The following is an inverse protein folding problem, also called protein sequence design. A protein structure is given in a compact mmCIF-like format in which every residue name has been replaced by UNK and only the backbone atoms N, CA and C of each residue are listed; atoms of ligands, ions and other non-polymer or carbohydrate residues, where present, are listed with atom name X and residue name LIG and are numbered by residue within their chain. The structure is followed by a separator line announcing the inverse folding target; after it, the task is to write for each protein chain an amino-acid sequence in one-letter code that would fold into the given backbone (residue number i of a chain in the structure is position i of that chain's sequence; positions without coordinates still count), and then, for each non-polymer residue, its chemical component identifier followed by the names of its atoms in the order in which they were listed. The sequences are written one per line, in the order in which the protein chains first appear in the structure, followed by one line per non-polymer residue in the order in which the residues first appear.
data_IF_734921322413
#
_entry.id   IF_734921322413
#
_cell.length_a   1.000
_cell.length_b   1.000
_cell.length_c   1.000
_cell.angle_alpha   90.00
_cell.angle_beta   90.00
_cell.angle_gamma   90.00
#
_symmetry.space_group_name_H-M   'P 1'
#
loop_
_entity.id
_entity.type
_entity.pdbx_description
1 polymer ?
#
# COMPACT_ATOMS: atom_id res chain seq x y z
N UNK A 1 -14.99 -69.19 -78.45
CA UNK A 1 -16.13 -69.10 -77.85
C UNK A 1 -15.88 -68.75 -76.44
N UNK A 2 -15.81 -67.79 -75.66
CA UNK A 2 -15.93 -67.15 -74.22
C UNK A 2 -16.51 -65.83 -74.70
N UNK A 3 -16.90 -65.37 -73.80
CA UNK A 3 -17.42 -64.03 -73.48
C UNK A 3 -16.69 -63.53 -71.81
N UNK A 4 -16.17 -62.33 -72.29
CA UNK A 4 -15.67 -61.79 -70.46
C UNK A 4 -16.65 -60.69 -70.41
N UNK A 5 -16.81 -60.41 -69.03
CA UNK A 5 -17.78 -59.93 -68.60
C UNK A 5 -16.49 -58.30 -68.02
N UNK A 6 -17.16 -56.95 -68.23
CA UNK A 6 -16.44 -56.39 -66.88
C UNK A 6 -16.76 -56.23 -65.50
N UNK A 7 -15.96 -56.63 -65.19
CA UNK A 7 -15.97 -56.29 -63.48
C UNK A 7 -16.38 -54.88 -63.33
N UNK A 8 -17.49 -54.31 -62.31
CA UNK A 8 -17.99 -52.97 -62.30
C UNK A 8 -16.84 -52.93 -60.36
N UNK A 9 -15.98 -52.04 -60.93
CA UNK A 9 -15.25 -51.43 -59.35
C UNK A 9 -15.62 -50.36 -58.56
N UNK A 10 -16.28 -50.93 -57.19
CA UNK A 10 -16.91 -50.58 -56.19
C UNK A 10 -15.53 -49.14 -56.00
N UNK A 11 -15.53 -47.57 -55.78
CA UNK A 11 -14.89 -46.81 -55.27
C UNK A 11 -15.51 -46.52 -54.07
N UNK A 12 -14.83 -46.67 -52.80
CA UNK A 12 -15.61 -46.15 -51.59
C UNK A 12 -15.08 -44.60 -51.41
N UNK A 13 -16.17 -44.30 -51.32
CA UNK A 13 -16.23 -42.93 -50.99
C UNK A 13 -15.88 -42.21 -49.47
N UNK A 14 -14.88 -41.83 -49.31
CA UNK A 14 -13.95 -41.55 -47.95
C UNK A 14 -14.64 -40.33 -47.50
N UNK A 15 -16.05 -40.28 -46.93
CA UNK A 15 -16.08 -39.27 -45.86
C UNK A 15 -15.30 -38.32 -44.97
N UNK A 16 -14.63 -37.87 -45.04
CA UNK A 16 -13.82 -36.89 -44.24
C UNK A 16 -14.55 -36.04 -43.34
N UNK A 17 -15.18 -36.51 -42.10
CA UNK A 17 -15.77 -35.44 -41.68
C UNK A 17 -15.16 -34.61 -40.62
N UNK A 18 -14.44 -33.22 -41.16
CA UNK A 18 -14.23 -32.00 -40.63
C UNK A 18 -14.59 -31.78 -39.03
N UNK A 19 -13.86 -32.27 -37.93
CA UNK A 19 -14.70 -31.98 -36.62
C UNK A 19 -14.02 -30.29 -36.24
N UNK A 20 -14.68 -29.63 -36.13
CA UNK A 20 -14.65 -28.16 -35.57
C UNK A 20 -14.91 -28.79 -34.25
N UNK A 21 -13.43 -28.28 -33.48
CA UNK A 21 -13.20 -28.25 -31.93
C UNK A 21 -13.46 -27.06 -31.44
N UNK A 22 -14.62 -26.38 -31.33
CA UNK A 22 -14.89 -25.22 -30.76
C UNK A 22 -13.93 -24.84 -29.43
N UNK A 23 -12.35 -24.85 -29.27
CA UNK A 23 -11.68 -24.44 -28.26
C UNK A 23 -12.33 -23.09 -27.37
N UNK A 24 -13.19 -23.19 -26.18
CA UNK A 24 -13.81 -22.23 -25.80
C UNK A 24 -12.79 -21.50 -24.89
N UNK A 25 -12.45 -20.44 -25.35
CA UNK A 25 -11.34 -19.78 -24.66
C UNK A 25 -12.23 -19.26 -23.65
N UNK A 26 -11.81 -19.42 -22.90
CA UNK A 26 -12.24 -18.83 -20.85
C UNK A 26 -11.98 -16.99 -21.01
N UNK A 27 -12.42 -16.46 -21.23
CA UNK A 27 -11.61 -14.85 -21.09
C UNK A 27 -11.81 -14.99 -19.84
N UNK A 28 -11.03 -15.44 -18.99
CA UNK A 28 -10.96 -14.66 -17.30
C UNK A 28 -10.80 -13.05 -17.41
N UNK A 29 -11.65 -12.36 -17.11
CA UNK A 29 -11.85 -11.28 -17.01
C UNK A 29 -11.21 -10.75 -16.14
N UNK A 30 -10.09 -10.26 -16.06
CA UNK A 30 -8.76 -9.25 -15.14
C UNK A 30 -9.77 -8.28 -14.63
N UNK A 31 -10.15 -8.54 -13.70
CA UNK A 31 -10.71 -6.86 -12.33
C UNK A 31 -9.95 -6.37 -12.07
N UNK A 32 -9.61 -5.31 -13.01
CA UNK A 32 -8.94 -4.49 -12.83
C UNK A 32 -9.08 -3.46 -11.18
N UNK A 33 -8.60 -3.84 -10.50
CA UNK A 33 -8.58 -3.00 -9.09
C UNK A 33 -8.58 -1.22 -9.88
N UNK A 34 -9.55 -0.95 -9.44
CA UNK A 34 -9.67 0.58 -9.74
C UNK A 34 -8.54 1.49 -8.25
N UNK A 35 -8.23 2.29 -8.78
CA UNK A 35 -7.22 2.81 -7.85
C UNK A 35 -7.94 3.71 -6.79
N UNK A 36 -7.34 3.92 -5.58
CA UNK A 36 -8.01 4.79 -4.55
C UNK A 36 -7.57 6.38 -4.46
N UNK A 37 -8.09 7.38 -5.10
CA UNK A 37 -7.74 9.12 -5.17
C UNK A 37 -7.98 9.43 -3.82
N UNK A 38 -6.37 9.52 -2.78
CA UNK A 38 -6.92 9.94 -1.91
C UNK A 38 -7.66 11.45 -1.85
N UNK A 39 -8.53 11.85 -0.82
CA UNK A 39 -9.12 13.32 -0.89
C UNK A 39 -8.01 14.00 0.19
N UNK A 40 -6.59 15.17 0.06
CA UNK A 40 -6.09 15.56 0.76
C UNK A 40 -6.75 16.62 1.98
N UNK A 41 -7.67 16.82 1.16
CA UNK A 41 -8.45 18.07 2.17
C UNK A 41 -9.06 17.60 3.46
N UNK A 42 -9.87 16.47 3.41
CA UNK A 42 -10.10 15.68 4.58
C UNK A 42 -9.54 14.20 4.98
N UNK A 43 -8.00 14.52 4.66
CA UNK A 43 -7.29 13.49 4.81
C UNK A 43 -5.89 14.08 5.84
N UNK A 44 -5.71 13.11 7.21
CA UNK A 44 -4.62 13.03 8.03
C UNK A 44 -3.70 12.60 8.30
N UNK A 45 -2.32 13.04 8.76
CA UNK A 45 -1.42 12.15 8.31
C UNK A 45 -0.60 12.69 10.14
N UNK A 46 -0.42 11.96 11.18
CA UNK A 46 -0.17 12.28 12.23
C UNK A 46 1.03 11.96 12.79
N UNK A 47 1.73 12.28 13.80
CA UNK A 47 2.54 11.34 14.74
C UNK A 47 2.56 11.62 15.86
N UNK A 48 2.71 10.77 17.09
CA UNK A 48 2.87 11.71 18.37
C UNK A 48 4.18 10.72 19.12
N UNK A 49 4.41 11.62 20.10
CA UNK A 49 5.48 10.80 20.23
C UNK A 49 5.48 11.38 22.33
N UNK A 50 6.48 11.87 23.11
CA UNK A 50 6.59 11.95 24.42
C UNK A 50 8.21 12.74 24.64
N UNK A 51 8.39 14.02 25.15
CA UNK A 51 9.03 14.63 25.74
C UNK A 51 9.00 15.14 26.86
N UNK A 52 10.68 15.04 27.55
CA UNK A 52 10.48 15.13 28.97
C UNK A 52 9.14 14.84 30.04
N UNK A 53 8.44 13.36 29.79
CA UNK A 53 7.38 12.73 30.09
C UNK A 53 5.73 13.20 29.18
N UNK A 54 6.24 14.58 28.90
CA UNK A 54 4.71 15.21 28.75
C UNK A 54 4.77 14.81 26.93
N UNK A 55 3.41 14.14 26.50
CA UNK A 55 2.83 13.83 25.22
C UNK A 55 3.04 15.00 24.27
N UNK A 56 3.23 14.52 23.03
CA UNK A 56 2.99 15.52 22.07
C UNK A 56 2.33 15.19 20.61
N UNK A 57 1.72 15.90 19.62
CA UNK A 57 1.46 15.37 18.69
C UNK A 57 2.24 16.47 17.48
N UNK A 58 2.33 15.59 15.84
CA UNK A 58 2.67 16.53 15.02
C UNK A 58 2.06 16.59 14.00
N UNK A 59 2.15 16.69 12.72
CA UNK A 59 1.21 16.13 10.95
C UNK A 59 2.05 16.49 10.11
N UNK A 60 1.99 15.62 9.47
CA UNK A 60 2.42 15.89 8.08
C UNK A 60 1.39 16.38 7.14
N UNK A 61 1.99 17.88 6.32
CA UNK A 61 0.93 18.38 5.54
C UNK A 61 1.19 17.95 3.83
N UNK A 62 2.46 17.39 3.82
CA UNK A 62 2.49 16.83 2.43
C UNK A 62 3.14 15.52 2.27
N UNK A 63 2.15 14.33 1.34
CA UNK A 63 2.24 13.09 1.40
C UNK A 63 1.52 12.70 -0.03
N UNK A 64 1.98 11.56 -1.00
CA UNK A 64 1.13 11.20 -1.81
C UNK A 64 0.95 9.65 -1.14
N UNK A 65 -0.23 8.58 -1.37
CA UNK A 65 -0.63 7.87 -1.80
C UNK A 65 -1.20 7.01 -2.94
N UNK A 66 -0.60 6.05 -3.21
CA UNK A 66 -0.65 5.30 -4.26
C UNK A 66 -1.45 3.95 -3.71
N UNK A 67 -2.61 3.78 -3.39
CA UNK A 67 -3.30 2.50 -2.72
C UNK A 67 -4.55 1.95 -3.88
N UNK A 68 -4.06 0.75 -4.25
CA UNK A 68 -5.10 -0.39 -4.88
C UNK A 68 -5.75 -1.33 -3.97
N UNK A 69 -6.63 -1.08 -3.86
CA UNK A 69 -7.72 -2.00 -3.05
C UNK A 69 -9.12 -2.87 -3.43
N UNK A 70 -9.06 -3.87 -2.91
CA UNK A 70 -10.40 -4.28 -2.74
C UNK A 70 -10.51 -5.19 -1.64
N UNK A 71 -11.43 -4.58 -0.45
CA UNK A 71 -11.95 -5.29 0.59
C UNK A 71 -12.56 -6.90 0.29
N UNK A 72 -12.86 -7.33 -0.72
CA UNK A 72 -12.75 -8.56 -1.12
C UNK A 72 -11.66 -9.43 -1.64
N UNK A 73 -10.63 -9.03 -1.95
CA UNK A 73 -9.48 -9.65 -2.21
C UNK A 73 -8.37 -8.83 -1.69
N UNK A 74 -8.15 -8.86 -0.02
CA UNK A 74 -7.45 -7.74 0.06
C UNK A 74 -5.71 -8.34 -0.19
N UNK A 75 -5.60 -9.38 -0.30
CA UNK A 75 -4.14 -10.01 -0.69
C UNK A 75 -4.13 -9.63 -1.89
N UNK A 76 -4.61 -9.23 -2.62
CA UNK A 76 -3.80 -8.32 -3.50
C UNK A 76 -3.94 -7.00 -3.81
N UNK A 77 -4.16 -6.53 -2.68
CA UNK A 77 -4.20 -5.18 -2.18
C UNK A 77 -2.85 -4.55 -2.07
N UNK A 78 -2.54 -3.11 -2.45
CA UNK A 78 -1.20 -2.16 -2.37
C UNK A 78 -1.03 -0.98 -2.30
N UNK A 79 -0.64 -0.72 -0.96
CA UNK A 79 -0.27 0.48 -1.03
C UNK A 79 1.15 1.18 -0.72
N UNK A 80 1.12 2.29 -1.29
CA UNK A 80 2.77 2.88 -1.46
C UNK A 80 2.52 4.19 -1.12
N UNK A 81 3.07 5.00 0.08
CA UNK A 81 3.24 6.10 0.55
C UNK A 81 4.13 6.95 0.52
N UNK A 82 4.40 8.22 0.11
CA UNK A 82 5.69 8.59 -0.02
C UNK A 82 5.31 9.79 1.10
N UNK A 83 5.96 10.30 2.02
CA UNK A 83 5.86 11.76 3.34
C UNK A 83 6.78 12.23 2.84
N UNK A 84 6.55 13.70 2.58
CA UNK A 84 7.88 14.83 2.55
C UNK A 84 7.85 14.97 4.06
N UNK A 85 8.94 14.87 4.77
CA UNK A 85 9.44 15.17 6.05
C UNK A 85 9.63 16.15 6.20
N UNK A 86 9.94 17.68 5.61
CA UNK A 86 10.13 18.83 5.57
C UNK A 86 8.94 19.32 5.78
N UNK A 87 7.74 18.71 5.67
CA UNK A 87 5.99 18.65 6.10
C UNK A 87 5.81 18.86 7.72
N UNK A 88 6.74 18.08 8.48
CA UNK A 88 6.45 17.92 9.77
C UNK A 88 6.13 19.26 10.62
N UNK A 89 5.10 19.15 11.22
CA UNK A 89 4.93 20.40 11.80
C UNK A 89 4.19 19.56 13.37
N UNK A 90 4.83 20.44 14.72
CA UNK A 90 4.11 20.25 15.73
C UNK A 90 3.35 21.16 16.32
N UNK A 91 3.98 22.33 16.01
CA UNK A 91 3.52 23.55 16.98
C UNK A 91 4.04 24.07 17.89
N UNK A 92 5.27 23.27 18.11
CA UNK A 92 6.48 23.93 18.72
C UNK A 92 7.49 24.04 18.03
N UNK A 93 8.06 25.94 18.25
CA UNK A 93 9.20 26.39 17.48
C UNK A 93 10.51 25.30 17.10
N UNK A 94 10.46 25.12 18.87
CA UNK A 94 11.82 24.18 19.07
C UNK A 94 11.83 23.04 18.25
N UNK A 95 10.90 22.03 18.83
CA UNK A 95 10.83 20.59 17.37
C UNK A 95 10.66 21.28 16.18
N UNK A 96 9.88 22.09 15.55
CA UNK A 96 9.84 22.37 14.29
C UNK A 96 11.14 22.91 13.57
N UNK A 97 11.93 23.37 14.24
CA UNK A 97 13.06 23.93 13.83
C UNK A 97 14.24 22.58 14.23
N UNK A 98 14.08 22.02 14.91
CA UNK A 98 15.12 21.02 15.47
C UNK A 98 14.72 19.60 13.85
N UNK A 99 13.29 19.27 13.82
CA UNK A 99 13.10 18.25 13.00
C UNK A 99 13.74 18.03 11.91
N UNK A 100 13.84 19.36 10.94
CA UNK A 100 14.89 19.39 9.63
C UNK A 100 16.62 18.64 9.71
N UNK A 101 16.74 18.98 10.94
CA UNK A 101 18.36 18.76 11.46
C UNK A 101 18.97 17.39 11.07
N UNK A 102 20.00 17.27 11.05
CA UNK A 102 21.00 16.41 11.24
C UNK A 102 20.62 15.15 12.17
N UNK A 103 20.62 15.48 13.33
CA UNK A 103 20.05 14.52 14.51
C UNK A 103 18.96 13.78 14.34
N UNK A 104 18.11 14.99 13.62
CA UNK A 104 16.23 14.04 13.16
C UNK A 104 16.08 13.33 11.74
N UNK A 105 16.01 14.37 11.50
CA UNK A 105 15.11 13.44 9.68
C UNK A 105 16.07 14.11 8.94
N UNK A 106 17.09 14.98 9.27
CA UNK A 106 18.14 15.12 8.08
C UNK A 106 17.41 15.27 6.54
N UNK A 107 16.86 16.23 6.33
CA UNK A 107 15.87 16.42 5.02
C UNK A 107 16.57 16.74 3.86
N UNK A 108 18.35 17.32 4.06
CA UNK A 108 19.48 18.04 3.19
C UNK A 108 19.87 16.46 2.80
N UNK A 109 19.51 15.42 3.20
CA UNK A 109 20.50 14.14 2.69
C UNK A 109 18.96 13.31 1.93
N UNK A 110 17.63 12.88 3.29
CA UNK A 110 16.95 12.31 2.92
C UNK A 110 15.89 13.09 3.32
N UNK A 111 15.04 14.37 2.31
CA UNK A 111 14.22 14.75 1.90
C UNK A 111 12.46 13.86 2.81
N UNK A 112 12.62 12.71 1.86
CA UNK A 112 11.35 11.68 1.98
C UNK A 112 11.25 9.87 2.65
N UNK A 113 10.31 9.82 3.56
CA UNK A 113 9.87 8.59 4.16
C UNK A 113 8.94 7.89 3.01
N UNK A 114 9.34 6.47 3.07
CA UNK A 114 8.50 5.81 2.02
C UNK A 114 7.83 3.74 2.62
N UNK A 115 6.69 4.37 2.47
CA UNK A 115 6.37 3.23 2.81
C UNK A 115 5.57 2.30 1.78
N UNK A 116 6.03 1.29 1.36
CA UNK A 116 5.48 0.04 0.52
C UNK A 116 4.95 -1.15 0.99
N UNK A 117 3.30 -1.41 1.27
CA UNK A 117 2.92 -2.47 1.24
C UNK A 117 3.75 -3.97 0.88
N UNK A 118 3.86 -5.09 1.48
CA UNK A 118 3.88 -6.29 0.89
C UNK A 118 2.93 -7.56 0.97
N UNK A 119 2.20 -7.08 2.27
CA UNK A 119 0.91 -7.99 2.18
C UNK A 119 -0.27 -7.47 2.92
N UNK A 120 -1.47 -7.54 2.68
CA UNK A 120 -2.45 -6.92 3.24
C UNK A 120 -3.46 -8.16 3.73
N UNK A 121 -4.06 -8.31 4.58
CA UNK A 121 -4.74 -9.28 5.62
C UNK A 121 -6.13 -8.93 6.29
N UNK A 122 -7.53 -9.13 5.99
CA UNK A 122 -8.02 -8.86 7.18
C UNK A 122 -8.03 -9.60 8.51
N UNK A 123 -8.31 -8.81 9.55
CA UNK A 123 -7.89 -9.31 10.91
C UNK A 123 -9.33 -9.70 11.50
N UNK A 124 -10.19 -8.35 10.88
CA UNK A 124 -11.92 -8.71 11.36
C UNK A 124 -12.82 -8.30 10.44
N UNK A 125 -13.94 -7.79 10.68
CA UNK A 125 -14.95 -7.53 9.74
C UNK A 125 -14.52 -6.35 8.93
N UNK A 126 -14.60 -5.41 9.91
CA UNK A 126 -13.92 -4.25 9.15
C UNK A 126 -12.09 -3.59 9.20
N UNK A 127 -11.67 -4.68 9.93
CA UNK A 127 -10.10 -4.46 10.60
C UNK A 127 -9.45 -4.99 9.44
N UNK A 128 -7.88 -4.91 9.28
CA UNK A 128 -7.41 -5.39 8.11
C UNK A 128 -5.65 -4.77 8.83
N UNK A 129 -4.66 -5.51 8.53
CA UNK A 129 -3.24 -5.20 8.97
C UNK A 129 -2.82 -5.59 7.47
N UNK A 130 -1.70 -4.54 7.02
CA UNK A 130 -0.63 -4.44 6.20
C UNK A 130 0.34 -4.26 6.31
N UNK A 131 1.44 -5.79 6.42
CA UNK A 131 2.70 -5.72 6.82
C UNK A 131 3.50 -4.88 5.12
N UNK A 132 4.40 -4.28 5.40
CA UNK A 132 5.57 -3.54 4.64
C UNK A 132 6.93 -3.01 4.74
N UNK A 133 7.33 -2.46 4.37
CA UNK A 133 8.44 -2.08 4.46
C UNK A 133 8.63 -0.65 4.69
N UNK A 134 9.02 0.24 5.64
CA UNK A 134 9.16 1.52 5.96
C UNK A 134 10.92 2.41 5.92
N UNK A 135 11.28 2.97 4.59
CA UNK A 135 12.47 3.20 4.19
C UNK A 135 12.52 5.14 4.82
N UNK A 136 13.43 5.10 6.02
CA UNK A 136 13.46 6.54 6.60
C UNK A 136 14.52 7.00 7.05
N UNK A 137 15.17 7.75 6.17
CA UNK A 137 16.91 8.28 6.35
C UNK A 137 17.24 6.86 5.49
N UNK A 138 17.15 6.72 4.89
CA UNK A 138 18.04 5.84 4.05
C UNK A 138 18.00 4.48 4.96
N UNK A 139 17.04 3.89 5.89
CA UNK A 139 16.79 2.88 6.72
C UNK A 139 15.71 1.91 6.73
N UNK A 140 15.83 1.27 6.31
CA UNK A 140 14.66 0.09 5.91
C UNK A 140 14.17 -0.43 6.80
N UNK A 141 13.09 -0.86 7.48
CA UNK A 141 12.80 -1.88 8.02
C UNK A 141 11.06 -2.52 8.23
N UNK A 142 10.98 -3.25 7.98
CA UNK A 142 9.57 -3.81 8.49
C UNK A 142 8.79 -2.78 9.25
N UNK A 143 7.76 -3.06 8.93
CA UNK A 143 6.50 -1.89 9.58
C UNK A 143 4.89 -2.48 9.56
N UNK A 144 4.42 -2.92 10.46
CA UNK A 144 2.86 -3.34 10.31
C UNK A 144 1.87 -1.78 10.45
N UNK A 145 1.10 -1.80 9.45
CA UNK A 145 0.09 -0.69 9.53
C UNK A 145 -1.48 -1.49 10.35
N UNK A 146 -2.13 -1.42 11.54
CA UNK A 146 -3.49 -2.06 11.87
C UNK A 146 -4.28 -0.90 10.96
N UNK A 147 -5.38 -0.75 10.93
CA UNK A 147 -6.16 -0.29 10.14
C UNK A 147 -8.05 -0.83 10.13
N UNK A 148 -8.83 0.10 10.30
CA UNK A 148 -10.31 -0.21 9.76
C UNK A 148 -10.72 0.30 8.84
N UNK A 149 -11.43 0.14 7.96
CA UNK A 149 -11.40 0.51 6.48
C UNK A 149 -12.92 0.05 6.87
N UNK A 150 -14.23 1.43 6.00
CA UNK A 150 -15.07 1.50 5.84
C UNK A 150 -15.55 2.11 4.35
N UNK A 151 -16.26 1.50 3.35
CA UNK A 151 -16.58 1.26 1.98
C UNK A 151 -17.95 1.81 1.68
N UNK A 152 -18.33 2.91 1.72
CA UNK A 152 -19.96 3.05 0.86
C UNK A 152 -19.54 3.61 -0.31
N UNK A 153 -20.59 3.03 -1.57
CA UNK A 153 -20.34 3.24 -2.66
C UNK A 153 -19.08 3.24 -3.56
N UNK A 154 -18.57 4.73 -3.57
CA UNK A 154 -17.06 4.86 -4.24
C UNK A 154 -16.65 6.13 -2.94
N UNK A 155 -17.42 5.66 -2.39
CA UNK A 155 -15.90 6.44 -0.80
C UNK A 155 -15.48 5.16 -0.30
N UNK A 156 -14.22 5.61 0.04
CA UNK A 156 -13.51 4.74 1.21
C UNK A 156 -13.18 5.93 2.58
N UNK A 157 -13.11 5.01 3.81
CA UNK A 157 -12.76 5.68 4.35
C UNK A 157 -11.69 4.86 5.33
N UNK A 158 -10.17 4.92 5.64
CA UNK A 158 -9.58 4.40 6.26
C UNK A 158 -8.66 4.97 7.58
N UNK A 159 -9.04 4.79 8.33
CA UNK A 159 -8.16 4.66 9.96
C UNK A 159 -7.46 4.00 10.36
N UNK A 160 -6.49 4.48 10.85
CA UNK A 160 -4.94 3.18 11.34
C UNK A 160 -3.81 3.65 12.14
N UNK A 161 -3.21 3.18 12.17
CA UNK A 161 -1.83 3.42 12.98
C UNK A 161 -0.37 2.53 12.70
N UNK A 162 0.53 3.02 12.72
CA UNK A 162 1.72 2.15 13.00
C UNK A 162 2.57 2.71 13.96
N UNK A 163 2.98 1.29 14.81
CA UNK A 163 3.83 1.90 16.04
C UNK A 163 5.40 1.81 15.83
N UNK A 164 6.05 2.78 15.99
CA UNK A 164 7.31 2.64 15.54
C UNK A 164 8.59 3.04 16.11
N UNK A 165 9.57 2.24 16.33
CA UNK A 165 10.64 2.80 16.90
C UNK A 165 11.82 3.70 16.32
N UNK A 166 11.74 5.18 16.64
CA UNK A 166 12.38 5.88 16.35
C UNK A 166 13.98 5.87 15.90
N UNK A 167 14.76 5.52 17.11
CA UNK A 167 16.54 5.13 16.85
C UNK A 167 16.29 3.93 15.55
N UNK A 168 15.75 2.75 15.55
CA UNK A 168 16.13 2.27 14.37
C UNK A 168 16.03 2.67 13.12
N UNK A 169 15.61 3.82 12.78
CA UNK A 169 15.94 4.39 11.59
C UNK A 169 16.46 5.75 11.86
N UNK A 170 17.50 5.86 12.76
CA UNK A 170 18.32 6.53 13.26
C UNK A 170 18.09 7.94 13.19
N UNK A 171 16.94 8.17 13.64
CA UNK A 171 15.78 9.67 14.13
C UNK A 171 16.52 9.54 15.56
N UNK A 172 16.60 11.18 15.86
CA UNK A 172 17.27 11.75 17.02
C UNK A 172 18.79 10.90 17.77
N UNK A 173 19.80 11.44 17.57
CA UNK A 173 20.88 10.78 17.16
C UNK A 173 21.31 11.88 18.59
N UNK A 174 22.82 11.75 18.71
CA UNK A 174 23.72 12.51 19.59
C UNK A 174 22.48 12.05 20.86
N UNK A 175 22.71 13.22 21.81
CA UNK A 175 21.65 13.86 22.89
C UNK A 175 20.46 12.79 23.20
N UNK A 176 19.97 13.08 22.17
CA UNK A 176 18.49 12.18 21.78
C UNK A 176 18.67 11.05 21.61
N UNK A 177 19.43 10.03 21.58
CA UNK A 177 19.13 8.82 21.20
C UNK A 177 18.98 7.71 22.45
N UNK A 178 19.33 8.14 23.78
CA UNK A 178 19.06 7.39 24.74
C UNK A 178 17.34 7.01 25.18
N UNK A 179 16.89 8.48 24.75
CA UNK A 179 15.44 8.42 25.01
C UNK A 179 14.66 9.13 26.42
N UNK A 180 16.21 9.76 26.51
CA UNK A 180 15.95 10.22 27.86
C UNK A 180 15.09 11.55 27.99
N UNK A 181 14.98 12.47 26.70
CA UNK A 181 14.65 13.54 26.61
C UNK A 181 13.42 13.90 25.93
N UNK A 182 13.56 12.83 24.56
CA UNK A 182 12.58 12.13 23.92
C UNK A 182 12.30 10.90 23.80
N UNK A 183 10.90 10.20 23.58
CA UNK A 183 10.75 8.96 24.12
C UNK A 183 11.37 8.84 22.57
N UNK A 184 11.33 7.05 22.89
CA UNK A 184 11.63 5.83 21.48
C UNK A 184 10.52 5.36 20.86
N UNK A 185 9.45 5.60 21.13
CA UNK A 185 8.17 5.08 20.15
C UNK A 185 8.07 5.74 19.94
N UNK A 186 7.29 6.27 18.98
CA UNK A 186 6.75 7.09 17.71
C UNK A 186 4.78 6.63 17.40
N UNK A 187 4.21 7.22 17.55
CA UNK A 187 2.91 6.64 16.82
C UNK A 187 2.76 7.38 15.78
N UNK A 188 2.91 6.57 14.36
CA UNK A 188 2.07 7.41 13.04
C UNK A 188 0.96 6.47 13.15
N UNK A 189 -0.17 7.80 12.73
CA UNK A 189 -1.89 7.19 12.71
C UNK A 189 -2.24 8.52 11.33
N UNK A 190 -2.98 7.22 10.94
CA UNK A 190 -3.86 8.35 9.67
C UNK A 190 -5.25 8.28 9.62
N UNK A 191 -5.54 9.00 8.98
CA UNK A 191 -7.37 8.87 9.14
C UNK A 191 -7.22 9.53 7.42
N UNK A 192 -7.83 8.88 6.61
CA UNK A 192 -7.75 8.81 5.01
C UNK A 192 -9.00 8.67 4.45
N UNK A 193 -9.59 9.42 3.81
CA UNK A 193 -10.57 9.49 2.93
C UNK A 193 -10.60 9.39 1.37
N UNK A 194 -10.95 8.85 0.61
CA UNK A 194 -10.90 8.21 -0.79
C UNK A 194 -11.78 8.11 -1.18
N UNK A 195 -11.61 7.97 -2.66
CA UNK A 195 -12.74 7.38 -3.85
C UNK A 195 -12.40 7.39 -4.88
N UNK A 196 -12.79 6.34 -5.43
CA UNK A 196 -12.38 5.37 -6.65
C UNK A 196 -12.02 6.52 -7.62
N UNK A 197 -11.32 5.94 -8.60
CA UNK A 197 -10.78 6.96 -9.91
C UNK A 197 -11.78 6.18 -10.84
N UNK A 198 -13.01 7.24 -11.39
CA UNK A 198 -13.69 6.88 -12.07
C UNK A 198 -13.29 6.30 -13.74
#
# INVERSE_FOLDING_TARGET
MSASRPGLALVPVLVMVLGLTLSAETVVAQTQSMPWLLDKTHSQLEFSGTQTGSGFTGTFSRYEAHIDFDPAQPKTGHIDLTVDLGSARTGDTQRDTALPGKDWFDIASFPKAHFVSTAIRRTGANTYQADGSLTLRNVTRPVRLDFMLSVDGQTAHAKGHADLMRTEFGVGQGPWASGQWVGLPVVVTFDFMARRAG
#
